data_IF_233611765779
#
_entry.id   IF_233611765779
#
_cell.length_a   1.000
_cell.length_b   1.000
_cell.length_c   1.000
_cell.angle_alpha   90.00
_cell.angle_beta   90.00
_cell.angle_gamma   90.00
#
_symmetry.space_group_name_H-M   'P 1'
#
loop_
_entity.id
_entity.type
_entity.pdbx_description
1 polymer ?
#
# COMPACT_ATOMS: atom_id res chain seq x y z
N UNK A 1 -8.96 -9.75 -1.48
CA UNK A 1 -8.72 -9.08 -2.56
C UNK A 1 -9.52 -9.66 -4.09
N UNK A 2 -10.37 -8.83 -4.72
CA UNK A 2 -11.22 -9.55 -5.76
C UNK A 2 -11.17 -8.64 -6.60
N UNK A 3 -10.73 -9.58 -7.93
CA UNK A 3 -10.46 -8.91 -9.30
C UNK A 3 -12.19 -9.78 -9.79
N UNK A 4 -13.11 -8.04 -9.53
CA UNK A 4 -14.34 -8.29 -10.42
C UNK A 4 -14.38 -7.70 -11.52
N UNK A 5 -14.15 -9.06 -12.25
CA UNK A 5 -13.93 -8.85 -13.74
C UNK A 5 -15.46 -8.80 -14.53
N UNK A 6 -16.38 -8.28 -14.49
CA UNK A 6 -17.69 -8.11 -15.22
C UNK A 6 -18.36 -7.38 -15.42
N UNK A 7 -19.17 -6.67 -16.04
CA UNK A 7 -19.15 -5.43 -16.29
C UNK A 7 -20.42 -5.03 -15.52
N UNK A 8 -19.68 -3.19 -15.05
CA UNK A 8 -20.20 -2.76 -14.39
C UNK A 8 -20.48 -2.53 -12.81
N UNK A 9 -19.29 -3.74 -12.47
CA UNK A 9 -19.46 -4.33 -11.25
C UNK A 9 -19.18 -3.44 -9.95
N UNK A 10 -18.31 -2.81 -10.60
CA UNK A 10 -17.51 -1.33 -9.73
C UNK A 10 -18.21 0.11 -10.04
N UNK A 11 -19.61 -0.06 -10.07
CA UNK A 11 -20.05 1.07 -10.08
C UNK A 11 -20.85 1.60 -8.62
N UNK A 12 -19.86 3.27 -8.57
CA UNK A 12 -19.66 4.28 -7.82
C UNK A 12 -20.28 5.24 -7.70
N UNK A 13 -21.31 5.99 -8.77
CA UNK A 13 -21.29 7.47 -8.95
C UNK A 13 -22.76 7.37 -9.62
N UNK A 14 -23.12 6.34 -9.39
CA UNK A 14 -24.91 6.18 -8.99
C UNK A 14 -26.00 7.40 -8.81
N UNK A 15 -25.32 8.77 -7.94
CA UNK A 15 -26.00 9.82 -8.01
C UNK A 15 -25.83 10.67 -9.32
N UNK A 16 -24.84 10.48 -9.82
CA UNK A 16 -25.00 11.42 -11.14
C UNK A 16 -25.19 10.64 -12.50
N UNK A 17 -25.48 9.16 -12.47
CA UNK A 17 -24.88 8.20 -13.66
C UNK A 17 -26.96 8.11 -14.16
N UNK A 18 -27.76 8.88 -13.99
CA UNK A 18 -29.30 8.97 -14.62
C UNK A 18 -29.77 8.10 -14.69
N UNK A 19 -29.44 7.01 -13.17
CA UNK A 19 -30.53 5.71 -13.54
C UNK A 19 -29.82 4.53 -14.36
N UNK A 20 -28.34 4.76 -15.28
CA UNK A 20 -27.68 4.24 -15.76
C UNK A 20 -28.02 2.53 -15.50
N UNK A 21 -27.93 1.23 -16.36
CA UNK A 21 -28.21 -0.19 -15.39
C UNK A 21 -29.33 -0.16 -13.98
N UNK A 22 -30.06 0.34 -14.33
CA UNK A 22 -30.68 0.51 -13.18
C UNK A 22 -30.56 0.89 -11.83
N UNK A 23 -29.50 1.52 -11.57
CA UNK A 23 -28.91 2.29 -10.53
C UNK A 23 -29.97 3.33 -9.74
N UNK A 24 -30.36 3.36 -8.67
CA UNK A 24 -30.49 4.34 -7.62
C UNK A 24 -29.41 5.18 -6.83
N UNK A 25 -29.92 6.61 -7.24
CA UNK A 25 -28.84 7.68 -6.42
C UNK A 25 -28.38 6.93 -4.79
N UNK A 26 -29.19 6.20 -3.89
CA UNK A 26 -29.01 5.87 -2.76
C UNK A 26 -28.42 4.55 -2.65
N UNK A 27 -28.92 3.72 -3.69
CA UNK A 27 -28.30 2.38 -3.79
C UNK A 27 -26.48 2.32 -3.83
N UNK A 28 -26.12 1.12 -3.38
CA UNK A 28 -24.86 0.95 -3.09
C UNK A 28 -24.23 -0.30 -3.98
N UNK A 29 -23.52 -0.42 -4.60
CA UNK A 29 -23.16 -1.86 -5.81
C UNK A 29 -22.25 -2.95 -5.47
N UNK A 30 -21.71 -3.91 -6.25
CA UNK A 30 -21.71 -5.03 -5.82
C UNK A 30 -20.29 -4.76 -5.21
N UNK A 31 -18.74 -3.91 -6.11
CA UNK A 31 -17.78 -3.54 -5.53
C UNK A 31 -18.14 -2.76 -4.02
N UNK A 32 -18.72 -1.54 -4.08
CA UNK A 32 -18.83 -1.21 -2.77
C UNK A 32 -19.15 -1.76 -1.48
N UNK A 33 -20.79 -2.28 -1.97
CA UNK A 33 -20.96 -3.21 -0.89
C UNK A 33 -20.14 -4.05 -0.33
N UNK A 34 -19.24 -5.16 -0.92
CA UNK A 34 -17.94 -5.87 -0.64
C UNK A 34 -17.09 -5.01 0.54
N UNK A 35 -16.99 -3.95 -0.18
CA UNK A 35 -15.55 -3.08 0.57
C UNK A 35 -16.67 -3.03 1.78
N UNK A 36 -17.19 -2.13 2.50
CA UNK A 36 -19.01 -1.69 3.01
C UNK A 36 -19.32 -3.11 4.10
N UNK A 37 -18.81 -4.39 3.84
CA UNK A 37 -19.62 -5.20 4.64
C UNK A 37 -18.93 -5.55 5.78
N UNK A 38 -19.44 -4.86 6.78
CA UNK A 38 -18.80 -5.63 8.10
C UNK A 38 -18.35 -6.80 8.56
N UNK A 39 -17.34 -7.53 9.32
CA UNK A 39 -17.00 -8.74 9.63
C UNK A 39 -17.08 -9.58 8.23
N UNK A 40 -16.38 -8.98 7.15
CA UNK A 40 -16.27 -10.14 5.72
C UNK A 40 -16.06 -9.33 4.79
N UNK A 41 -16.29 -9.61 3.35
CA UNK A 41 -16.43 -8.87 2.13
C UNK A 41 -14.92 -9.20 2.10
N UNK A 42 -14.41 -7.44 1.45
CA UNK A 42 -13.23 -7.61 0.40
C UNK A 42 -12.40 -6.35 0.63
N UNK A 43 -11.42 -6.62 1.18
CA UNK A 43 -10.42 -5.57 1.23
C UNK A 43 -9.46 -4.54 0.27
N UNK A 44 -9.86 -5.04 -0.83
CA UNK A 44 -9.80 -4.37 -1.93
C UNK A 44 -10.12 -4.88 -2.99
N UNK A 45 -10.35 -3.81 -3.78
CA UNK A 45 -11.19 -4.74 -5.15
C UNK A 45 -10.66 -3.91 -6.82
N UNK A 46 -10.68 -4.36 -7.80
CA UNK A 46 -10.70 -4.27 -9.00
C UNK A 46 -11.82 -4.23 -9.64
N UNK A 47 -12.34 -2.99 -9.90
CA UNK A 47 -14.17 -3.25 -11.04
C UNK A 47 -14.29 -1.91 -11.91
N UNK A 48 -14.38 -2.15 -12.78
CA UNK A 48 -15.48 -1.68 -13.71
C UNK A 48 -16.44 -1.16 -13.58
N UNK A 49 -16.50 0.67 -14.04
CA UNK A 49 -17.96 1.28 -13.57
C UNK A 49 -18.68 1.20 -14.69
N UNK A 50 -18.51 0.74 -15.94
CA UNK A 50 -19.54 0.76 -16.80
C UNK A 50 -19.58 -0.77 -17.54
N UNK A 51 -20.30 -1.09 -18.45
CA UNK A 51 -19.71 -2.01 -19.20
C UNK A 51 -18.82 -2.37 -20.32
N UNK A 52 -17.98 -3.14 -19.93
CA UNK A 52 -16.26 -3.29 -20.77
C UNK A 52 -16.87 -4.63 -21.88
N UNK A 53 -15.69 -4.08 -23.06
CA UNK A 53 -15.54 -5.10 -23.53
C UNK A 53 -14.99 -6.70 -23.15
N UNK A 54 -15.40 -8.05 -23.21
CA UNK A 54 -15.38 -9.49 -22.83
C UNK A 54 -13.68 -9.42 -23.65
N UNK A 55 -13.52 -9.10 -24.38
CA UNK A 55 -11.46 -9.66 -24.92
C UNK A 55 -10.74 -8.56 -24.39
N UNK A 56 -11.20 -7.02 -23.86
CA UNK A 56 -10.03 -6.61 -23.19
C UNK A 56 -10.35 -6.73 -21.70
N UNK A 57 -11.45 -7.05 -21.33
CA UNK A 57 -11.38 -7.40 -19.88
C UNK A 57 -10.16 -8.71 -19.59
N UNK A 58 -10.52 -10.00 -20.90
CA UNK A 58 -9.53 -11.25 -20.48
C UNK A 58 -8.66 -10.58 -20.76
N UNK A 59 -8.10 -9.84 -21.53
CA UNK A 59 -6.72 -8.71 -21.78
C UNK A 59 -6.10 -8.48 -20.53
N UNK A 60 -7.08 -7.69 -19.77
CA UNK A 60 -6.52 -7.19 -18.73
C UNK A 60 -6.33 -8.07 -17.34
N UNK A 61 -7.22 -9.01 -17.67
CA UNK A 61 -7.10 -9.97 -16.37
C UNK A 61 -5.88 -11.11 -16.35
N UNK A 62 -5.55 -11.35 -17.71
CA UNK A 62 -4.23 -11.61 -17.94
C UNK A 62 -2.65 -11.38 -17.57
N UNK A 63 -2.80 -9.57 -17.35
CA UNK A 63 -2.27 -8.55 -17.26
C UNK A 63 -1.99 -8.51 -15.52
N UNK A 64 -3.01 -8.89 -15.11
CA UNK A 64 -3.54 -8.40 -13.69
C UNK A 64 -2.62 -9.85 -12.79
N UNK A 65 -2.94 -11.54 -12.99
CA UNK A 65 -2.26 -12.64 -13.25
C UNK A 65 -0.32 -12.24 -12.90
N UNK A 66 -0.24 -11.77 -14.28
CA UNK A 66 1.56 -11.62 -14.77
C UNK A 66 1.97 -10.23 -13.59
N UNK A 67 0.95 -9.49 -13.36
CA UNK A 67 1.55 -8.56 -12.46
C UNK A 67 2.17 -9.16 -10.79
N UNK A 68 1.04 -10.37 -10.73
CA UNK A 68 1.61 -10.99 -9.28
C UNK A 68 2.47 -11.93 -9.67
N UNK A 69 2.61 -12.88 -10.91
CA UNK A 69 3.27 -14.13 -11.34
C UNK A 69 3.81 -14.06 -12.82
N UNK A 70 4.87 -12.58 -12.59
CA UNK A 70 5.73 -12.27 -14.12
C UNK A 70 5.56 -13.49 -14.94
N UNK A 71 5.75 -14.73 -14.08
CA UNK A 71 5.91 -15.80 -15.87
C UNK A 71 5.29 -16.06 -15.74
N UNK A 72 3.94 -15.88 -15.86
CA UNK A 72 2.59 -16.02 -16.29
C UNK A 72 2.78 -15.48 -17.79
N UNK A 73 3.60 -14.29 -18.30
CA UNK A 73 3.42 -13.70 -19.39
C UNK A 73 4.55 -13.16 -19.70
N UNK A 74 6.07 -14.20 -19.91
CA UNK A 74 7.09 -13.93 -19.93
C UNK A 74 7.92 -12.68 -20.84
N UNK A 75 6.80 -12.67 -21.80
CA UNK A 75 7.40 -11.57 -22.87
C UNK A 75 6.67 -10.16 -22.63
N UNK A 76 6.58 -10.31 -21.38
CA UNK A 76 5.67 -9.16 -20.92
C UNK A 76 6.26 -8.45 -19.67
N UNK A 77 6.11 -7.27 -19.14
CA UNK A 77 7.04 -6.74 -18.05
C UNK A 77 8.31 -7.01 -17.76
N UNK A 78 8.45 -6.82 -15.95
CA UNK A 78 9.94 -6.89 -15.66
C UNK A 78 9.62 -8.30 -14.77
N UNK A 79 10.86 -9.12 -14.16
CA UNK A 79 10.45 -10.60 -13.51
C UNK A 79 10.67 -9.92 -12.00
N UNK A 80 9.75 -8.62 -11.68
CA UNK A 80 9.50 -8.43 -10.04
C UNK A 80 7.94 -8.39 -10.06
N UNK A 81 7.56 -9.24 -9.07
CA UNK A 81 6.17 -9.75 -8.88
C UNK A 81 5.56 -8.24 -7.99
N UNK A 82 4.53 -7.76 -8.46
CA UNK A 82 3.80 -6.48 -8.29
C UNK A 82 2.37 -7.17 -7.08
N UNK A 83 2.58 -6.21 -5.99
CA UNK A 83 1.69 -6.81 -5.01
C UNK A 83 0.74 -5.87 -4.50
N UNK A 84 0.98 -4.35 -4.64
CA UNK A 84 0.05 -3.41 -4.50
C UNK A 84 -1.33 -3.85 -5.40
N UNK A 85 -2.35 -3.52 -5.15
CA UNK A 85 -3.62 -3.49 -5.85
C UNK A 85 -3.72 -2.70 -6.55
N UNK A 86 -3.09 -1.02 -6.77
CA UNK A 86 -2.95 0.02 -7.63
C UNK A 86 -1.91 -0.33 -8.89
N UNK A 87 -0.62 -1.27 -8.49
CA UNK A 87 0.13 -1.57 -9.13
C UNK A 87 -0.25 -2.47 -10.46
N UNK A 88 -0.93 -3.75 -9.66
CA UNK A 88 -1.66 -4.75 -10.21
C UNK A 88 -2.36 -3.88 -11.38
N UNK A 89 -3.55 -3.36 -11.34
CA UNK A 89 -4.13 -2.62 -11.89
C UNK A 89 -3.61 -1.66 -13.32
N UNK A 90 -1.99 -0.89 -13.07
CA UNK A 90 -1.61 -0.16 -13.27
C UNK A 90 -0.94 -1.11 -14.95
N UNK A 91 -0.47 -2.06 -14.41
CA UNK A 91 0.51 -3.71 -15.10
C UNK A 91 -0.98 -4.09 -15.84
N UNK A 92 -1.68 -4.54 -15.38
CA UNK A 92 -3.26 -5.12 -16.24
C UNK A 92 -3.34 -3.62 -17.17
N UNK A 93 -3.46 -2.49 -17.11
CA UNK A 93 -3.98 -1.58 -17.49
C UNK A 93 -2.84 -1.18 -19.14
N UNK A 94 -1.33 -1.50 -18.52
CA UNK A 94 -0.13 -1.29 -19.85
C UNK A 94 -0.07 -2.71 -20.38
N UNK A 95 -0.64 -3.69 -20.41
CA UNK A 95 -0.60 -4.99 -21.08
C UNK A 95 -1.79 -5.01 -21.82
N UNK A 96 -3.15 -4.16 -21.30
CA UNK A 96 -4.30 -4.30 -22.34
C UNK A 96 -3.44 -3.29 -23.37
N UNK A 97 -2.83 -2.10 -22.93
CA UNK A 97 -2.33 -1.54 -24.38
C UNK A 97 -1.41 -1.68 -25.18
N UNK A 98 -0.66 -2.58 -24.85
CA UNK A 98 0.78 -3.48 -25.56
C UNK A 98 -0.29 -4.13 -26.49
N UNK A 99 -1.45 -4.99 -26.40
CA UNK A 99 -2.20 -5.65 -26.95
C UNK A 99 -2.98 -4.92 -28.49
N UNK A 100 -3.29 -3.61 -28.13
CA UNK A 100 -4.33 -3.06 -28.57
C UNK A 100 -3.51 -3.57 -30.67
N UNK A 101 -4.44 -3.82 -31.54
CA UNK A 101 -4.24 -4.33 -32.91
C UNK A 101 -4.02 -5.84 -32.62
N UNK A 102 -3.91 -6.36 -31.88
CA UNK A 102 -3.54 -7.75 -31.70
C UNK A 102 -5.00 -8.55 -31.94
N UNK A 103 -5.13 -10.01 -32.29
CA UNK A 103 -6.26 -10.85 -32.57
C UNK A 103 -6.44 -11.45 -31.20
N UNK A 104 -6.82 -11.57 -29.99
CA UNK A 104 -7.00 -12.23 -28.87
C UNK A 104 -8.10 -12.55 -28.51
N UNK A 105 -7.99 -14.27 -28.71
CA UNK A 105 -9.21 -15.21 -28.23
C UNK A 105 -10.35 -15.41 -29.39
N UNK A 106 -9.53 -14.41 -30.12
CA UNK A 106 -10.79 -14.62 -31.72
C UNK A 106 -11.20 -13.27 -32.03
N UNK A 107 -10.72 -11.98 -31.53
CA UNK A 107 -11.01 -10.93 -31.87
C UNK A 107 -9.65 -9.94 -31.75
N UNK A 108 -9.73 -8.74 -32.75
CA UNK A 108 -9.13 -7.81 -32.18
C UNK A 108 -8.81 -6.71 -31.37
N UNK A 109 -8.28 -6.57 -30.67
CA UNK A 109 -8.43 -5.25 -29.27
C UNK A 109 -8.09 -4.42 -30.16
N UNK A 110 -9.48 -3.67 -30.22
CA UNK A 110 -9.16 -2.36 -30.61
C UNK A 110 -8.62 -0.98 -30.22
N UNK A 111 -8.07 0.29 -30.53
CA UNK A 111 -7.58 1.23 -29.47
C UNK A 111 -9.00 2.23 -28.74
N UNK A 112 -9.93 1.93 -28.94
CA UNK A 112 -10.75 2.88 -28.66
C UNK A 112 -11.33 1.78 -27.60
N UNK A 113 -11.23 0.51 -27.38
CA UNK A 113 -12.08 -0.48 -26.68
C UNK A 113 -10.76 -0.50 -25.25
N UNK A 114 -9.16 -0.76 -25.63
CA UNK A 114 -8.27 -0.27 -24.87
C UNK A 114 -8.16 0.81 -24.23
N UNK A 115 -8.31 1.92 -24.59
CA UNK A 115 -8.64 3.38 -23.97
C UNK A 115 -9.41 3.49 -23.19
N UNK A 116 -10.77 3.08 -23.54
CA UNK A 116 -12.37 3.19 -22.63
C UNK A 116 -11.97 1.92 -21.32
N UNK A 117 -11.58 0.76 -21.57
CA UNK A 117 -10.96 0.32 -20.13
C UNK A 117 -10.03 1.06 -19.15
N UNK A 118 -9.29 1.86 -19.56
CA UNK A 118 -8.27 2.58 -18.75
C UNK A 118 -9.34 3.74 -17.88
N UNK A 119 -10.06 3.94 -18.26
CA UNK A 119 -11.34 4.97 -17.72
C UNK A 119 -12.40 3.86 -17.27
N UNK A 120 -12.75 2.87 -17.61
CA UNK A 120 -13.59 1.73 -16.80
C UNK A 120 -12.82 1.94 -15.09
N UNK A 121 -11.93 0.97 -15.17
CA UNK A 121 -11.07 0.44 -14.51
C UNK A 121 -10.65 1.37 -13.47
N UNK A 122 -11.54 0.98 -12.34
CA UNK A 122 -10.69 1.45 -10.65
C UNK A 122 -10.72 0.33 -9.82
N UNK A 123 -9.61 1.02 -9.07
CA UNK A 123 -9.29 0.31 -7.84
C UNK A 123 -10.40 1.01 -6.72
N UNK A 124 -10.72 -0.06 -5.66
CA UNK A 124 -11.90 0.39 -4.96
C UNK A 124 -11.70 -0.22 -3.69
N UNK A 125 -11.16 0.75 -2.41
CA UNK A 125 -10.24 0.37 -1.72
C UNK A 125 -9.06 1.63 -1.50
N UNK A 126 -8.07 0.54 -0.63
CA UNK A 126 -7.18 0.92 -0.35
C UNK A 126 -5.93 0.16 -1.65
N UNK A 127 -5.74 1.20 -2.92
CA UNK A 127 -4.56 1.28 -3.86
C UNK A 127 -3.12 0.53 -3.26
N UNK A 128 -2.68 1.25 -2.04
CA UNK A 128 -1.50 0.93 -1.55
C UNK A 128 -1.35 -0.47 -0.79
N UNK A 129 -2.50 -1.48 -0.42
CA UNK A 129 -2.74 -2.40 0.45
C UNK A 129 -2.08 -3.41 -0.25
N UNK A 130 -1.18 -4.56 -0.37
CA UNK A 130 -0.30 -5.50 -0.75
C UNK A 130 -1.19 -6.64 -0.41
N UNK A 131 -0.76 -7.36 -1.46
CA UNK A 131 -1.68 -9.14 -1.03
C UNK A 131 -0.74 -9.99 -0.48
N UNK A 132 -1.37 -11.03 0.18
CA UNK A 132 -0.74 -12.14 0.69
C UNK A 132 -0.48 -13.17 -0.53
N UNK A 133 0.20 -13.65 -1.32
CA UNK A 133 0.03 -14.80 -2.27
C UNK A 133 0.51 -16.28 -1.48
N UNK A 134 0.58 -16.06 0.01
CA UNK A 134 1.30 -17.23 0.65
C UNK A 134 0.55 -16.96 2.50
N UNK A 135 0.32 -18.23 2.57
CA UNK A 135 -0.19 -17.76 4.25
C UNK A 135 0.83 -17.15 4.98
N UNK A 136 0.39 -15.54 5.40
CA UNK A 136 1.31 -14.68 6.34
C UNK A 136 1.45 -14.89 7.55
N UNK A 137 1.01 -16.28 7.86
CA UNK A 137 1.59 -16.77 9.89
C UNK A 137 2.76 -17.71 9.61
N UNK A 138 3.13 -17.92 8.29
CA UNK A 138 4.45 -19.00 8.58
C UNK A 138 6.02 -18.04 8.62
N UNK A 139 5.74 -16.99 8.00
CA UNK A 139 6.86 -16.15 8.37
C UNK A 139 6.78 -15.23 9.22
N UNK A 140 7.24 -15.49 10.47
CA UNK A 140 7.16 -14.86 12.01
C UNK A 140 8.49 -13.57 11.91
N UNK A 141 8.08 -12.60 11.78
CA UNK A 141 8.65 -11.53 12.21
C UNK A 141 10.14 -11.26 13.32
N UNK A 142 11.39 -11.52 13.67
CA UNK A 142 12.00 -11.41 14.97
C UNK A 142 11.30 -10.00 15.40
N UNK A 143 11.59 -10.11 17.07
CA UNK A 143 10.85 -9.05 17.81
C UNK A 143 11.75 -7.40 18.13
N UNK A 144 13.02 -8.13 18.28
CA UNK A 144 14.21 -7.47 18.44
C UNK A 144 14.89 -7.37 17.32
N UNK A 145 15.01 -6.21 16.81
CA UNK A 145 15.90 -5.00 16.78
C UNK A 145 16.93 -4.22 17.39
N UNK A 146 18.25 -3.82 16.82
CA UNK A 146 18.96 -3.45 17.02
C UNK A 146 19.72 -2.08 16.23
N UNK A 147 20.03 -1.14 17.22
CA UNK A 147 20.21 0.22 15.98
C UNK A 147 21.11 1.03 16.77
N UNK A 148 21.62 2.04 16.32
CA UNK A 148 22.47 3.25 16.24
C UNK A 148 22.46 3.80 15.92
N UNK A 149 22.26 5.50 16.25
CA UNK A 149 22.74 6.76 15.99
C UNK A 149 23.47 7.20 14.94
N UNK A 150 23.27 7.58 13.77
CA UNK A 150 24.20 8.21 12.73
C UNK A 150 24.42 9.76 12.46
N UNK A 151 24.76 10.40 11.67
CA UNK A 151 25.13 12.00 11.45
C UNK A 151 24.82 12.67 13.03
N UNK A 152 25.59 12.57 13.83
CA UNK A 152 25.28 13.09 15.34
C UNK A 152 26.02 14.11 15.37
N UNK A 153 25.40 15.71 15.51
CA UNK A 153 26.11 16.66 15.98
C UNK A 153 25.59 16.96 17.23
N UNK A 154 26.23 18.57 17.60
CA UNK A 154 25.59 19.32 18.79
C UNK A 154 25.22 20.79 18.21
N UNK A 155 23.51 21.17 18.25
CA UNK A 155 23.46 22.77 17.84
C UNK A 155 24.38 23.26 18.33
N UNK A 156 24.53 24.52 17.99
CA UNK A 156 25.21 25.41 18.63
C UNK A 156 24.04 26.96 19.38
N UNK A 157 24.53 26.85 21.08
CA UNK A 157 25.90 26.28 21.92
C UNK A 157 25.64 25.05 22.07
N UNK A 158 26.59 24.54 23.08
CA UNK A 158 26.73 23.39 22.62
C UNK A 158 26.12 22.68 23.79
N UNK A 159 25.47 23.79 24.67
CA UNK A 159 24.69 23.26 25.98
C UNK A 159 23.46 22.31 25.82
N UNK A 160 23.31 22.02 24.51
CA UNK A 160 21.72 21.22 23.98
C UNK A 160 22.07 19.86 23.85
N UNK A 161 20.86 19.65 23.56
CA UNK A 161 20.84 18.19 22.70
C UNK A 161 20.95 17.72 22.20
N UNK A 162 21.84 16.07 21.94
CA UNK A 162 22.42 16.02 20.73
C UNK A 162 21.67 15.34 19.71
N UNK A 163 21.55 15.87 18.32
CA UNK A 163 21.03 15.49 17.21
C UNK A 163 21.53 14.22 16.79
N UNK A 164 20.86 13.65 15.77
CA UNK A 164 21.04 12.84 15.09
C UNK A 164 20.40 12.63 13.84
N UNK A 165 20.81 12.61 12.49
CA UNK A 165 20.30 12.85 10.89
C UNK A 165 19.85 11.46 10.54
N UNK A 166 19.95 10.25 11.04
CA UNK A 166 19.72 8.95 11.12
C UNK A 166 19.89 8.42 11.58
N UNK A 167 19.67 6.77 11.27
CA UNK A 167 20.59 5.48 11.82
C UNK A 167 20.47 4.45 11.24
N UNK A 168 21.68 4.06 11.80
CA UNK A 168 21.61 2.30 11.25
C UNK A 168 21.46 1.31 12.33
N UNK A 169 20.93 0.22 11.75
CA UNK A 169 19.67 -1.15 12.80
C UNK A 169 20.50 -1.91 11.74
N UNK A 170 20.33 -3.43 12.67
CA UNK A 170 20.45 -4.92 12.48
C UNK A 170 19.44 -4.96 12.59
N UNK A 171 18.70 -6.36 11.48
CA UNK A 171 17.65 -6.57 11.25
C UNK A 171 17.74 -8.10 10.61
N UNK A 172 16.96 -9.31 11.52
CA UNK A 172 17.58 -10.73 10.76
C UNK A 172 16.82 -11.34 9.55
N UNK A 173 15.93 -10.41 8.93
CA UNK A 173 14.90 -10.45 7.89
C UNK A 173 15.69 -9.75 6.63
N UNK A 174 16.23 -10.30 5.83
CA UNK A 174 16.18 -9.89 4.73
C UNK A 174 15.24 -9.26 3.70
N UNK A 175 14.92 -8.16 3.03
CA UNK A 175 13.89 -7.82 2.26
C UNK A 175 13.12 -6.90 3.35
N UNK A 176 13.24 -7.27 4.62
CA UNK A 176 12.49 -6.10 5.32
C UNK A 176 12.58 -5.00 5.03
N UNK A 177 10.83 -3.86 5.08
CA UNK A 177 10.62 -2.65 5.13
C UNK A 177 10.53 -2.26 6.48
N UNK A 178 11.30 -1.31 6.64
CA UNK A 178 11.43 -1.09 8.31
C UNK A 178 11.15 0.35 8.63
N UNK A 179 9.70 0.78 8.62
CA UNK A 179 9.61 2.08 9.42
C UNK A 179 9.99 3.07 10.74
N UNK A 180 10.42 4.01 10.80
CA UNK A 180 10.65 4.33 12.29
C UNK A 180 9.82 5.93 12.29
N UNK A 181 9.29 6.03 13.50
CA UNK A 181 8.04 6.69 14.32
C UNK A 181 8.68 7.28 15.27
N UNK A 182 9.00 8.60 15.20
CA UNK A 182 9.15 9.32 16.66
C UNK A 182 7.63 8.52 17.71
N UNK A 183 8.13 7.86 18.95
CA UNK A 183 7.48 7.46 20.21
C UNK A 183 6.27 8.38 20.53
N UNK A 184 4.63 7.67 20.25
CA UNK A 184 4.02 9.04 20.63
C UNK A 184 4.24 9.39 21.90
N UNK A 185 4.49 11.17 21.69
CA UNK A 185 4.50 11.67 23.01
C UNK A 185 2.76 12.02 23.28
N UNK A 186 2.42 12.15 24.70
CA UNK A 186 1.08 12.93 25.19
C UNK A 186 1.15 14.16 24.32
N UNK A 187 0.27 14.34 23.26
CA UNK A 187 -0.01 15.49 23.17
C UNK A 187 -1.24 15.95 23.84
N UNK A 188 -0.55 16.71 24.61
CA UNK A 188 -1.85 17.65 25.69
C UNK A 188 -2.39 18.72 24.71
N UNK A 189 -4.11 18.30 24.50
CA UNK A 189 -4.93 19.30 23.71
C UNK A 189 -4.51 20.57 24.42
N UNK A 190 -5.10 22.11 24.23
CA UNK A 190 -5.04 22.96 24.76
C UNK A 190 -6.25 22.93 26.06
N UNK A 191 -6.30 23.34 26.96
CA UNK A 191 -7.34 22.85 28.33
C UNK A 191 -8.07 24.09 27.63
N UNK A 192 -9.45 23.14 27.09
CA UNK A 192 -10.55 24.12 27.27
C UNK A 192 -10.99 25.36 28.19
N UNK A 193 -11.67 26.06 28.07
CA UNK A 193 -11.87 26.82 29.16
C UNK A 193 -12.74 26.50 30.36
N UNK A 194 -13.34 25.65 30.61
CA UNK A 194 -14.11 24.50 31.46
C UNK A 194 -12.97 23.39 32.03
N UNK A 195 -11.59 23.65 31.78
CA UNK A 195 -10.64 22.62 32.39
C UNK A 195 -10.39 20.83 32.10
N UNK A 196 -11.32 20.29 31.07
CA UNK A 196 -11.00 19.40 30.79
C UNK A 196 -9.90 19.04 29.78
N UNK A 197 -8.55 18.40 30.00
CA UNK A 197 -7.82 17.77 29.61
C UNK A 197 -8.47 16.47 28.27
N UNK A 198 -8.58 16.65 27.45
CA UNK A 198 -8.94 15.76 26.20
C UNK A 198 -7.82 15.28 26.11
N UNK A 199 -6.70 14.35 26.04
CA UNK A 199 -5.70 13.61 25.23
C UNK A 199 -6.52 13.16 23.19
N UNK A 200 -6.41 14.38 22.61
CA UNK A 200 -6.92 14.17 20.85
C UNK A 200 -5.89 13.15 20.15
N UNK A 201 -5.30 12.81 20.20
CA UNK A 201 -4.26 11.42 19.82
C UNK A 201 -2.88 11.36 20.07
N UNK A 202 -2.71 9.93 20.42
CA UNK A 202 -1.13 9.57 19.89
C UNK A 202 -0.68 10.02 18.84
N UNK A 203 -0.26 10.63 18.27
CA UNK A 203 0.19 11.39 17.16
C UNK A 203 1.86 10.33 17.11
N UNK A 204 1.94 10.16 16.03
CA UNK A 204 3.06 8.92 15.83
C UNK A 204 3.43 9.17 14.16
N UNK A 205 4.43 10.02 14.31
CA UNK A 205 4.91 10.82 13.43
C UNK A 205 6.45 9.94 12.31
N UNK A 206 6.20 9.39 11.32
CA UNK A 206 6.99 8.91 10.70
C UNK A 206 8.56 9.78 10.66
N UNK A 207 9.52 9.14 10.94
CA UNK A 207 11.10 9.67 10.87
C UNK A 207 11.75 8.93 9.58
N UNK A 208 11.37 8.02 9.53
CA UNK A 208 12.04 7.50 7.85
C UNK A 208 11.52 5.75 7.80
N UNK A 209 12.34 5.28 6.45
CA UNK A 209 11.94 4.41 5.95
C UNK A 209 13.02 3.83 5.33
N UNK A 210 13.55 2.57 5.76
CA UNK A 210 14.26 1.56 4.72
C UNK A 210 14.59 -0.09 5.07
N UNK A 211 15.03 -0.59 3.74
CA UNK A 211 14.86 -1.95 3.43
C UNK A 211 16.64 -2.56 3.43
N UNK A 212 16.09 -3.59 4.63
CA UNK A 212 17.29 -4.36 5.03
C UNK A 212 17.82 -5.06 3.96
N UNK A 213 19.18 -4.86 3.79
CA UNK A 213 20.10 -5.50 3.03
C UNK A 213 21.61 -5.63 3.38
N UNK A 214 21.86 -6.88 3.62
CA UNK A 214 22.80 -7.96 4.31
C UNK A 214 22.57 -7.80 5.84
N UNK A 215 21.36 -8.06 6.40
CA UNK A 215 20.93 -7.89 7.62
C UNK A 215 21.41 -6.59 8.14
N UNK A 216 21.31 -5.49 7.50
CA UNK A 216 21.36 -3.95 7.96
C UNK A 216 20.76 -3.64 7.36
N UNK A 217 19.87 -1.93 7.67
CA UNK A 217 19.33 -1.00 7.07
C UNK A 217 20.08 0.69 7.17
N UNK A 218 20.47 1.32 6.56
CA UNK A 218 20.25 2.61 6.73
C UNK A 218 19.18 3.55 6.66
N UNK A 219 18.97 4.35 7.62
CA UNK A 219 17.50 5.24 7.49
C UNK A 219 17.76 6.41 8.20
N UNK A 220 17.88 7.44 7.01
CA UNK A 220 17.92 8.70 7.01
C UNK A 220 16.17 9.12 7.86
N UNK A 221 16.25 10.01 8.42
CA UNK A 221 15.41 10.91 9.00
C UNK A 221 15.03 12.13 8.03
N UNK A 222 13.39 12.52 8.29
CA UNK A 222 13.00 13.43 7.49
C UNK A 222 12.93 14.61 8.27
N UNK A 223 13.87 14.59 9.44
CA UNK A 223 13.76 15.83 10.23
C UNK A 223 14.92 15.25 11.41
N UNK A 224 15.95 16.12 11.90
CA UNK A 224 16.94 15.84 12.74
C UNK A 224 16.28 15.33 14.32
N UNK A 225 16.46 14.36 14.97
CA UNK A 225 16.29 14.12 15.86
C UNK A 225 16.73 14.28 17.27
N UNK A 226 16.46 14.62 18.32
CA UNK A 226 16.80 14.59 19.74
C UNK A 226 16.97 13.12 20.44
N UNK A 227 18.16 12.53 20.00
CA UNK A 227 18.79 11.26 20.81
C UNK A 227 17.85 10.82 21.52
N UNK A 228 18.03 11.45 22.90
CA UNK A 228 17.09 11.12 23.99
C UNK A 228 15.49 10.92 23.60
N UNK A 229 14.84 11.14 22.60
CA UNK A 229 13.54 10.77 22.32
C UNK A 229 13.51 9.41 21.66
N UNK A 230 12.42 8.60 22.52
CA UNK A 230 11.79 7.41 22.33
C UNK A 230 11.87 6.91 20.73
N UNK A 231 12.00 5.89 20.38
CA UNK A 231 11.69 5.68 18.61
C UNK A 231 10.61 4.32 18.57
N UNK A 232 9.71 4.65 17.83
CA UNK A 232 8.80 2.87 17.95
C UNK A 232 9.34 2.45 16.11
N UNK A 233 9.21 1.09 15.94
CA UNK A 233 9.76 0.58 14.83
C UNK A 233 8.72 -0.26 14.33
N UNK A 234 8.32 -0.22 13.49
CA UNK A 234 7.15 -1.31 12.56
C UNK A 234 8.16 -1.55 10.85
N UNK A 235 8.11 -3.55 11.71
CA UNK A 235 8.68 -4.28 9.94
C UNK A 235 7.26 -4.36 9.60
N UNK A 236 7.69 -4.35 7.99
CA UNK A 236 6.89 -5.12 6.97
C UNK A 236 7.67 -6.26 6.17
N UNK A 237 7.43 -7.05 5.96
CA UNK A 237 7.81 -8.10 4.82
C UNK A 237 6.81 -9.29 4.25
N UNK A 238 7.18 -9.02 3.26
CA UNK A 238 6.76 -10.07 2.19
C UNK A 238 5.75 -10.91 2.25
N UNK A 239 4.70 -11.09 2.67
CA UNK A 239 4.06 -12.53 3.30
C UNK A 239 4.43 -12.43 4.65
N UNK A 240 4.14 -11.73 5.13
CA UNK A 240 4.46 -11.39 6.54
C UNK A 240 2.89 -10.66 7.31
N UNK A 241 2.98 -10.91 8.75
CA UNK A 241 2.21 -9.89 9.40
C UNK A 241 2.96 -8.61 9.68
N UNK A 242 2.62 -7.42 9.44
CA UNK A 242 3.39 -6.05 9.99
C UNK A 242 3.67 -6.16 11.24
N UNK A 243 5.07 -5.88 12.21
CA UNK A 243 5.16 -5.87 13.29
C UNK A 243 6.07 -5.05 14.16
N UNK A 244 5.31 -4.53 15.08
CA UNK A 244 5.53 -3.34 16.04
C UNK A 244 7.35 -4.50 16.60
N UNK A 245 8.29 -3.49 16.72
CA UNK A 245 9.70 -4.31 17.03
C UNK A 245 10.02 -3.62 18.40
N UNK A 246 10.86 -4.43 19.44
CA UNK A 246 11.63 -3.87 20.39
C UNK A 246 12.61 -3.81 19.82
N UNK A 247 12.68 -2.70 20.09
CA UNK A 247 14.38 -1.78 19.37
C UNK A 247 15.16 -1.63 20.95
N UNK A 248 16.87 -2.41 20.65
CA UNK A 248 17.71 -1.95 21.60
C UNK A 248 18.74 -0.85 20.88
N UNK A 249 18.72 -0.17 21.41
CA UNK A 249 19.94 0.61 21.02
C UNK A 249 21.56 0.36 20.98
N UNK A 250 22.63 0.32 20.35
CA UNK A 250 23.64 -0.21 20.70
C UNK A 250 24.43 1.42 21.29
N UNK A 251 25.40 1.24 22.07
CA UNK A 251 26.58 2.59 21.97
C UNK A 251 27.38 2.52 20.98
#
# INVERSE_FOLDING_TARGET
MVFSVNCASGFWDNETAGGAYGTTVGGVYFCEKLLRKANGGAVGILGDTRNSPSWANSVLTQGFYDAIWPSAIGSFGGTTSQRRLGDILNHGKLYLMSKVGFSVMGETIYNSDAVSELYLWHCIGDPTMEIWTRNPYLLVLPELLKYRFIQIYYPFPPEGPLYAGGINLEYGVEGAEITVYRAPGAIMAKENEDGDKAVLAKRVDPLGRGVVKNGVAFIEFLEDLDTRQSLQFIATAENAQAKLLNAKKLD
#
